data_IF_044856350553
#
_entry.id   IF_044856350553
#
_cell.length_a   1.000
_cell.length_b   1.000
_cell.length_c   1.000
_cell.angle_alpha   90.00
_cell.angle_beta   90.00
_cell.angle_gamma   90.00
#
_symmetry.space_group_name_H-M   'P 1'
#
loop_
_entity.id
_entity.type
_entity.pdbx_description
1 polymer ?
#
# COMPACT_ATOMS: atom_id res chain seq x y z
N UNK A 1 -76.31 -58.13 49.33
CA UNK A 1 -75.26 -58.82 49.95
C UNK A 1 -74.25 -57.94 49.39
N UNK A 2 -73.35 -56.96 50.30
CA UNK A 2 -72.41 -56.68 50.87
C UNK A 2 -70.80 -57.43 50.34
N UNK A 3 -69.80 -56.83 50.34
CA UNK A 3 -69.51 -55.30 51.41
C UNK A 3 -68.04 -55.07 50.84
N UNK A 4 -67.87 -53.45 50.81
CA UNK A 4 -66.78 -52.79 50.55
C UNK A 4 -65.78 -53.07 51.95
N UNK A 5 -64.64 -53.23 50.94
CA UNK A 5 -63.48 -53.50 52.04
C UNK A 5 -62.69 -51.99 51.87
N UNK A 6 -62.55 -51.44 53.07
CA UNK A 6 -61.73 -50.46 53.43
C UNK A 6 -59.78 -50.83 53.71
N UNK A 7 -59.16 -49.63 53.16
CA UNK A 7 -57.53 -49.83 53.55
C UNK A 7 -57.31 -48.92 54.46
N UNK A 8 -56.36 -49.54 55.66
CA UNK A 8 -55.69 -49.41 57.02
C UNK A 8 -54.90 -47.69 56.83
N UNK A 9 -55.30 -46.42 57.59
CA UNK A 9 -54.65 -45.22 56.99
C UNK A 9 -53.69 -45.62 58.50
N UNK A 10 -52.52 -45.07 58.12
CA UNK A 10 -51.77 -44.65 59.19
C UNK A 10 -50.60 -43.77 58.40
N UNK A 11 -50.11 -42.26 58.71
CA UNK A 11 -50.60 -41.44 60.17
C UNK A 11 -49.58 -40.67 60.08
N UNK A 12 -49.81 -39.46 59.82
CA UNK A 12 -48.67 -37.89 60.33
C UNK A 12 -46.99 -37.91 59.17
N UNK A 13 -46.79 -36.65 59.02
CA UNK A 13 -47.18 -35.42 59.72
C UNK A 13 -47.10 -34.10 58.53
N UNK A 14 -47.98 -33.44 58.09
CA UNK A 14 -47.80 -31.91 58.11
C UNK A 14 -46.78 -31.45 58.65
N UNK A 15 -45.76 -30.74 58.40
CA UNK A 15 -45.20 -29.56 59.00
C UNK A 15 -44.77 -28.56 58.00
N UNK A 16 -46.44 -27.55 57.79
CA UNK A 16 -45.46 -26.23 57.37
C UNK A 16 -45.19 -24.90 57.87
N UNK A 17 -44.09 -24.49 56.49
CA UNK A 17 -43.89 -23.13 57.00
C UNK A 17 -42.82 -22.76 57.50
N UNK A 18 -41.81 -21.98 56.59
CA UNK A 18 -41.12 -20.64 56.46
C UNK A 18 -39.78 -20.61 56.83
N UNK A 19 -39.58 -19.81 55.70
CA UNK A 19 -37.71 -19.27 55.41
C UNK A 19 -37.48 -19.98 54.54
N UNK A 20 -37.30 -19.39 53.34
CA UNK A 20 -36.31 -19.61 52.49
C UNK A 20 -35.04 -19.71 52.34
N UNK A 21 -34.29 -20.27 52.70
CA UNK A 21 -32.88 -20.67 52.55
C UNK A 21 -33.07 -22.53 52.86
N UNK A 22 -31.85 -23.11 52.36
CA UNK A 22 -31.54 -24.79 52.31
C UNK A 22 -31.67 -25.19 52.99
N UNK A 23 -32.13 -26.22 53.56
CA UNK A 23 -32.44 -27.15 54.87
C UNK A 23 -30.95 -27.65 55.40
N UNK A 24 -30.50 -28.30 56.45
CA UNK A 24 -29.24 -28.56 56.53
C UNK A 24 -29.20 -29.62 56.19
N UNK A 25 -30.02 -30.65 55.48
CA UNK A 25 -29.68 -31.94 54.90
C UNK A 25 -29.52 -31.77 53.37
N UNK A 26 -30.04 -30.62 52.91
CA UNK A 26 -29.59 -30.34 51.78
C UNK A 26 -28.29 -30.06 51.38
N UNK A 27 -28.18 -28.74 52.60
CA UNK A 27 -26.45 -28.61 52.61
C UNK A 27 -25.76 -29.66 52.37
N UNK A 28 -25.43 -31.07 53.33
CA UNK A 28 -24.87 -31.92 53.79
C UNK A 28 -24.83 -33.03 52.09
N UNK A 29 -26.00 -32.45 50.93
CA UNK A 29 -26.21 -33.29 49.90
C UNK A 29 -25.61 -32.58 48.76
N UNK A 30 -25.24 -31.44 49.15
CA UNK A 30 -24.60 -30.52 47.93
C UNK A 30 -23.19 -31.04 47.63
N UNK A 31 -22.63 -31.18 49.00
CA UNK A 31 -21.14 -31.08 49.58
C UNK A 31 -20.70 -32.60 49.25
N UNK A 32 -21.71 -33.73 49.23
CA UNK A 32 -21.39 -35.04 48.87
C UNK A 32 -21.31 -35.12 47.47
N UNK A 33 -22.14 -34.44 46.78
CA UNK A 33 -22.10 -34.66 45.16
C UNK A 33 -21.06 -33.71 44.24
N UNK A 34 -20.56 -32.49 44.93
CA UNK A 34 -19.93 -31.89 44.21
C UNK A 34 -18.62 -31.41 45.33
N UNK A 35 -17.26 -32.20 45.39
CA UNK A 35 -16.62 -31.35 45.70
C UNK A 35 -16.06 -30.24 45.66
N UNK A 36 -15.39 -29.23 46.54
CA UNK A 36 -14.57 -27.98 46.00
C UNK A 36 -15.14 -26.93 46.33
N UNK A 37 -14.62 -25.86 45.42
CA UNK A 37 -15.16 -24.75 45.02
C UNK A 37 -16.64 -24.65 44.70
N UNK A 38 -17.05 -25.40 43.88
CA UNK A 38 -18.13 -25.71 43.17
C UNK A 38 -19.33 -25.89 43.82
N UNK A 39 -19.12 -26.50 45.56
CA UNK A 39 -20.02 -27.01 46.06
C UNK A 39 -20.26 -25.48 47.33
N UNK A 40 -19.41 -24.82 47.34
CA UNK A 40 -19.41 -23.46 48.15
C UNK A 40 -20.17 -22.24 47.09
N UNK A 41 -19.85 -22.24 45.88
CA UNK A 41 -20.56 -21.51 44.11
C UNK A 41 -22.11 -21.78 44.66
N UNK A 42 -22.49 -22.94 44.63
CA UNK A 42 -24.04 -23.35 44.43
C UNK A 42 -24.74 -23.24 45.92
N UNK A 43 -24.10 -23.75 47.03
CA UNK A 43 -24.59 -23.20 48.54
C UNK A 43 -24.86 -21.67 48.50
N UNK A 44 -23.73 -20.64 47.55
CA UNK A 44 -24.38 -19.32 48.01
C UNK A 44 -24.97 -18.78 47.19
N UNK A 45 -25.13 -19.65 45.55
CA UNK A 45 -26.25 -18.84 44.66
C UNK A 45 -27.80 -19.68 45.26
N UNK A 46 -27.37 -20.65 45.76
CA UNK A 46 -29.15 -21.22 46.55
C UNK A 46 -29.77 -20.50 47.67
N UNK A 47 -28.70 -19.57 48.37
CA UNK A 47 -29.32 -18.81 49.11
C UNK A 47 -29.09 -17.42 49.15
N UNK A 48 -28.84 -16.97 47.82
CA UNK A 48 -28.66 -15.61 47.37
C UNK A 48 -30.17 -14.91 47.14
N UNK A 49 -30.69 -13.73 47.60
CA UNK A 49 -31.90 -13.59 47.49
C UNK A 49 -31.80 -12.66 46.07
N UNK A 50 -32.78 -12.61 45.47
CA UNK A 50 -33.15 -12.15 43.94
C UNK A 50 -32.27 -10.80 43.94
N UNK A 51 -32.09 -9.94 44.71
CA UNK A 51 -30.88 -8.75 44.58
C UNK A 51 -29.18 -8.83 44.34
N UNK A 52 -29.04 -10.00 44.87
CA UNK A 52 -28.06 -10.44 45.57
C UNK A 52 -27.58 -11.07 43.92
N UNK A 53 -28.37 -11.69 43.54
CA UNK A 53 -28.01 -13.06 41.94
C UNK A 53 -28.14 -12.19 40.98
N UNK A 54 -28.89 -10.52 40.95
CA UNK A 54 -28.79 -9.97 39.93
C UNK A 54 -27.49 -8.94 40.23
N UNK A 55 -27.32 -8.58 41.58
CA UNK A 55 -26.12 -7.69 41.36
C UNK A 55 -24.60 -8.31 40.55
N UNK A 56 -24.51 -9.99 41.13
CA UNK A 56 -23.46 -10.78 40.61
C UNK A 56 -23.59 -10.95 39.46
N UNK A 57 -24.67 -11.26 38.65
CA UNK A 57 -24.95 -11.07 37.13
C UNK A 57 -24.86 -9.87 36.70
N UNK A 58 -25.19 -8.61 36.72
CA UNK A 58 -24.59 -7.13 36.67
C UNK A 58 -22.86 -7.32 36.35
N UNK A 59 -22.44 -7.49 37.66
CA UNK A 59 -20.87 -7.08 37.85
C UNK A 59 -20.30 -8.06 36.79
N UNK A 60 -20.49 -9.06 36.64
CA UNK A 60 -20.29 -10.66 36.05
C UNK A 60 -20.17 -10.08 34.75
N UNK A 61 -21.49 -9.12 33.89
CA UNK A 61 -21.74 -9.07 32.68
C UNK A 61 -20.28 -7.66 32.34
N UNK A 62 -20.03 -6.66 33.26
CA UNK A 62 -19.50 -6.00 32.61
C UNK A 62 -18.00 -6.20 33.18
N UNK A 63 -17.30 -7.11 33.54
CA UNK A 63 -16.27 -8.12 33.53
C UNK A 63 -15.80 -8.63 32.50
N UNK A 64 -16.61 -9.61 32.43
CA UNK A 64 -16.93 -10.12 30.63
C UNK A 64 -16.73 -9.06 29.45
N UNK A 65 -17.54 -7.94 29.42
CA UNK A 65 -17.98 -7.18 28.33
C UNK A 65 -16.43 -6.01 28.28
N UNK A 66 -15.36 -5.98 29.40
CA UNK A 66 -14.44 -5.34 30.18
C UNK A 66 -12.90 -6.24 29.19
N UNK A 67 -13.36 -7.15 29.56
CA UNK A 67 -12.44 -8.57 28.87
C UNK A 67 -12.38 -8.62 27.34
N UNK A 68 -13.57 -8.52 26.69
CA UNK A 68 -13.61 -8.24 25.24
C UNK A 68 -13.48 -6.39 24.85
N UNK A 69 -13.53 -6.06 25.44
CA UNK A 69 -12.82 -4.41 25.03
C UNK A 69 -11.37 -4.74 25.06
N UNK A 70 -10.97 -5.27 26.29
CA UNK A 70 -9.08 -5.18 26.27
C UNK A 70 -9.00 -6.00 25.37
N UNK A 71 -9.85 -7.62 24.98
CA UNK A 71 -9.27 -8.23 23.57
C UNK A 71 -9.58 -7.62 22.33
N UNK A 72 -10.59 -6.92 22.10
CA UNK A 72 -10.40 -6.20 20.92
C UNK A 72 -9.51 -5.06 20.58
N UNK A 73 -9.48 -4.71 21.63
CA UNK A 73 -8.00 -3.73 21.99
C UNK A 73 -6.59 -3.84 22.25
N UNK A 74 -6.66 -5.18 22.19
CA UNK A 74 -4.99 -5.87 22.01
C UNK A 74 -5.25 -6.29 20.76
N UNK A 75 -5.90 -6.80 20.24
CA UNK A 75 -6.22 -7.50 18.29
C UNK A 75 -6.19 -6.76 18.01
N UNK A 76 -6.89 -5.28 17.96
CA UNK A 76 -6.56 -3.89 16.87
C UNK A 76 -5.93 -2.94 16.92
N UNK A 77 -5.62 -2.89 18.17
CA UNK A 77 -4.70 -1.96 18.75
C UNK A 77 -3.10 -2.30 18.63
N UNK A 78 -2.66 -3.41 17.80
CA UNK A 78 -1.47 -3.06 17.82
C UNK A 78 -1.46 -2.21 16.11
N UNK A 79 -1.13 -0.76 16.21
CA UNK A 79 0.03 -0.73 15.30
C UNK A 79 0.98 -1.74 14.93
N UNK A 80 0.80 -2.12 13.51
CA UNK A 80 2.00 -3.07 13.10
C UNK A 80 3.13 -2.62 13.26
N UNK A 81 3.66 -2.37 14.06
CA UNK A 81 5.13 -2.00 14.46
C UNK A 81 6.16 -2.81 13.78
N UNK A 82 5.81 -3.10 12.22
CA UNK A 82 6.66 -4.10 11.54
C UNK A 82 8.20 -3.72 12.25
N UNK A 83 8.97 -3.98 12.50
CA UNK A 83 10.88 -4.35 12.80
C UNK A 83 11.17 -3.14 11.29
N UNK A 84 11.26 -1.83 11.71
CA UNK A 84 11.74 -0.96 10.72
C UNK A 84 13.24 -1.32 11.13
N UNK A 85 13.92 -1.48 9.67
CA UNK A 85 15.02 -2.13 9.40
C UNK A 85 16.15 -1.03 9.65
N UNK A 86 17.24 -0.57 8.75
CA UNK A 86 17.68 0.85 8.65
C UNK A 86 16.63 1.56 7.61
N UNK A 87 16.97 2.94 8.15
CA UNK A 87 16.30 3.45 7.23
C UNK A 87 17.14 3.77 5.21
N UNK A 88 15.94 3.10 4.14
CA UNK A 88 16.93 3.43 2.93
C UNK A 88 17.51 4.59 2.65
N UNK A 89 19.09 4.20 2.40
CA UNK A 89 19.77 6.19 1.54
C UNK A 89 19.93 5.23 0.39
N UNK A 90 20.34 4.50 0.04
CA UNK A 90 20.89 4.18 -1.50
C UNK A 90 19.65 3.90 -2.28
N UNK A 91 19.48 4.71 -3.44
CA UNK A 91 19.15 4.27 -4.50
C UNK A 91 19.64 3.20 -5.63
N UNK A 92 18.70 2.46 -6.40
CA UNK A 92 18.93 1.71 -6.91
C UNK A 92 17.83 1.35 -8.19
N UNK A 93 18.10 0.30 -9.45
CA UNK A 93 16.74 0.26 -10.65
C UNK A 93 15.88 -0.37 -9.80
N UNK A 94 15.77 -0.70 -8.57
CA UNK A 94 14.98 -1.72 -7.32
C UNK A 94 13.91 -0.53 -6.83
N UNK A 95 12.44 -0.07 -6.95
CA UNK A 95 11.75 0.28 -5.96
C UNK A 95 11.67 0.37 -4.60
N UNK A 96 12.07 1.51 -3.56
CA UNK A 96 12.24 1.26 -2.31
C UNK A 96 10.40 1.92 -1.84
N UNK A 97 10.06 0.64 -1.79
CA UNK A 97 8.53 0.44 -1.59
C UNK A 97 8.24 1.28 -0.06
N UNK A 98 9.55 1.75 0.84
CA UNK A 98 9.09 2.54 2.29
C UNK A 98 8.19 3.99 1.29
N UNK A 99 7.29 4.70 2.41
CA UNK A 99 7.11 5.92 2.44
C UNK A 99 8.14 7.10 3.54
N UNK A 100 8.59 8.17 2.81
CA UNK A 100 9.19 9.41 3.69
C UNK A 100 8.36 10.56 3.16
N UNK A 101 8.62 11.45 4.79
CA UNK A 101 7.70 12.94 4.72
C UNK A 101 7.37 12.84 5.76
N UNK A 102 6.14 13.46 6.28
CA UNK A 102 5.12 13.78 7.50
C UNK A 102 3.77 13.81 7.25
N UNK A 103 3.12 12.77 8.15
CA UNK A 103 2.09 12.76 8.03
C UNK A 103 0.98 11.60 8.18
N UNK A 104 0.36 10.91 8.10
CA UNK A 104 -0.17 9.95 8.51
C UNK A 104 0.58 8.57 7.71
N UNK A 105 0.63 7.23 8.16
CA UNK A 105 0.96 6.58 6.83
C UNK A 105 2.73 6.76 6.17
N UNK A 106 3.14 7.23 6.86
CA UNK A 106 4.24 7.31 6.54
C UNK A 106 5.51 6.64 7.63
N UNK A 107 6.22 6.24 6.66
CA UNK A 107 7.58 4.77 7.57
C UNK A 107 8.27 5.39 7.75
N UNK A 108 8.58 6.46 7.37
CA UNK A 108 9.89 7.59 7.61
C UNK A 108 9.57 8.65 7.65
N UNK A 109 9.52 9.48 9.39
CA UNK A 109 9.38 10.49 9.49
C UNK A 109 10.63 11.37 9.11
N UNK A 110 9.99 12.71 8.19
CA UNK A 110 11.23 13.43 7.86
C UNK A 110 10.54 14.57 7.27
N UNK A 111 10.44 15.41 8.44
CA UNK A 111 9.18 16.63 8.60
C UNK A 111 10.31 17.34 7.14
N UNK A 112 11.50 17.83 7.29
CA UNK A 112 12.35 18.76 6.36
C UNK A 112 12.54 18.03 4.99
N UNK A 113 13.63 17.39 4.96
CA UNK A 113 14.19 16.84 3.46
C UNK A 113 14.54 15.47 3.68
N UNK A 114 14.18 14.91 2.55
CA UNK A 114 15.07 12.95 2.25
C UNK A 114 15.99 13.01 1.17
N UNK A 115 17.03 12.60 1.77
CA UNK A 115 18.41 12.85 0.75
C UNK A 115 18.50 11.17 0.72
N UNK A 116 18.93 10.95 -0.98
CA UNK A 116 18.80 9.54 -1.68
C UNK A 116 20.34 9.61 -1.98
N UNK A 117 21.50 8.63 -1.94
CA UNK A 117 22.51 8.74 -2.58
C UNK A 117 22.28 7.21 -3.63
N UNK A 118 23.33 8.08 -4.81
CA UNK A 118 22.92 7.50 -5.79
C UNK A 118 24.31 7.27 -6.36
N UNK A 119 25.04 6.31 -6.90
CA UNK A 119 26.48 6.00 -7.77
C UNK A 119 26.42 5.29 -8.99
N UNK A 120 27.06 5.82 -10.22
CA UNK A 120 27.03 5.13 -11.16
C UNK A 120 28.39 4.93 -11.73
N UNK A 121 29.00 3.76 -12.14
CA UNK A 121 29.89 4.01 -13.02
C UNK A 121 29.70 3.51 -14.60
N UNK A 122 30.00 4.44 -15.47
CA UNK A 122 29.49 4.11 -16.55
C UNK A 122 31.27 4.57 -17.99
N UNK A 123 31.12 3.85 -18.89
CA UNK A 123 31.77 4.33 -19.80
C UNK A 123 31.89 5.97 -20.46
N UNK A 124 30.58 6.02 -20.96
CA UNK A 124 30.14 7.23 -21.19
C UNK A 124 28.88 8.32 -20.29
N UNK A 125 28.64 9.57 -20.55
CA UNK A 125 27.62 10.52 -19.81
C UNK A 125 26.30 9.11 -19.46
N UNK A 126 25.64 9.59 -18.74
CA UNK A 126 24.00 8.95 -18.38
C UNK A 126 23.25 9.85 -18.06
N UNK A 127 21.91 9.68 -18.66
CA UNK A 127 20.82 10.50 -17.93
C UNK A 127 20.33 9.84 -16.91
N UNK A 128 19.59 10.10 -15.97
CA UNK A 128 19.24 9.61 -14.78
C UNK A 128 17.43 9.74 -14.86
N UNK A 129 16.38 9.03 -14.95
CA UNK A 129 15.08 9.14 -14.90
C UNK A 129 14.60 8.74 -13.10
N UNK A 130 14.25 9.39 -12.38
CA UNK A 130 13.79 9.25 -11.04
C UNK A 130 12.48 9.00 -10.72
N UNK A 131 12.51 7.62 -10.43
CA UNK A 131 10.87 7.41 -10.97
C UNK A 131 10.37 7.27 -9.17
N UNK A 132 9.25 7.85 -8.99
CA UNK A 132 8.50 8.07 -7.35
C UNK A 132 6.85 8.15 -7.42
N UNK A 133 6.47 8.33 -6.38
CA UNK A 133 4.91 8.73 -6.20
C UNK A 133 4.90 9.41 -4.99
N UNK A 134 4.12 10.21 -4.79
CA UNK A 134 3.85 11.27 -3.92
C UNK A 134 2.61 11.61 -3.86
N UNK A 135 2.07 12.39 -2.27
CA UNK A 135 0.62 12.64 -1.83
C UNK A 135 0.92 13.60 -0.99
N UNK A 136 0.55 14.29 -0.35
CA UNK A 136 0.11 15.59 0.35
C UNK A 136 0.79 16.78 -0.20
N UNK A 137 1.38 16.60 -1.25
CA UNK A 137 1.77 17.94 -2.22
C UNK A 137 1.30 19.00 -2.68
N UNK A 138 1.03 20.09 -1.75
CA UNK A 138 0.82 21.98 -2.00
C UNK A 138 1.74 21.84 -3.43
N UNK A 139 1.12 22.55 -3.82
CA UNK A 139 1.94 23.68 -5.17
C UNK A 139 3.31 24.24 -4.79
N UNK A 140 4.21 24.19 -5.43
CA UNK A 140 5.43 25.07 -5.35
C UNK A 140 6.45 24.30 -4.07
N UNK A 141 5.48 22.83 -2.78
CA UNK A 141 6.04 23.08 -1.97
C UNK A 141 7.39 21.94 -1.71
N UNK A 142 7.83 20.74 -2.53
CA UNK A 142 8.45 20.04 -2.65
C UNK A 142 9.52 20.27 -4.07
N UNK A 143 10.66 20.53 -3.51
CA UNK A 143 11.48 20.55 -4.47
C UNK A 143 12.73 19.46 -4.89
N UNK A 144 12.75 18.69 -5.89
CA UNK A 144 13.77 17.91 -5.88
C UNK A 144 15.14 18.36 -6.56
N UNK A 145 16.31 18.06 -5.89
CA UNK A 145 17.76 18.66 -6.03
C UNK A 145 18.74 17.52 -6.04
N UNK A 146 19.59 17.88 -6.99
CA UNK A 146 20.43 16.41 -7.21
C UNK A 146 21.86 17.53 -6.93
N UNK A 147 22.82 17.12 -5.92
CA UNK A 147 23.99 17.94 -5.89
C UNK A 147 24.07 19.21 -5.32
N UNK A 148 22.65 19.73 -5.21
CA UNK A 148 22.45 21.25 -4.80
C UNK A 148 22.33 22.32 -5.63
N UNK A 149 21.78 21.23 -6.18
CA UNK A 149 21.25 21.90 -8.02
C UNK A 149 19.52 21.59 -8.25
N UNK A 150 18.99 22.70 -8.03
CA UNK A 150 17.11 22.10 -8.29
C UNK A 150 17.15 21.30 -9.80
N UNK A 151 16.65 20.31 -9.61
CA UNK A 151 16.34 19.60 -11.65
C UNK A 151 14.76 19.64 -11.55
N UNK A 152 13.71 19.76 -9.99
CA UNK A 152 12.54 19.98 -10.50
C UNK A 152 11.83 20.05 -9.40
N UNK A 153 10.16 20.21 -9.71
CA UNK A 153 9.37 20.25 -8.50
C UNK A 153 8.21 18.65 -8.52
N UNK A 154 7.99 18.58 -7.22
CA UNK A 154 6.97 17.45 -7.22
C UNK A 154 5.98 18.14 -7.57
N UNK A 155 4.86 17.82 -8.42
CA UNK A 155 3.68 18.73 -8.71
C UNK A 155 2.63 17.93 -7.68
N UNK A 156 1.66 18.92 -7.69
CA UNK A 156 0.68 18.71 -6.35
C UNK A 156 -0.26 18.01 -6.56
N UNK A 157 -1.44 17.40 -5.62
CA UNK A 157 -1.69 16.34 -5.86
C UNK A 157 -3.42 16.59 -6.48
N UNK A 158 -3.65 15.57 -7.38
CA UNK A 158 -4.99 15.34 -7.91
C UNK A 158 -5.63 14.21 -7.00
N UNK A 159 -6.86 14.10 -7.79
CA UNK A 159 -7.99 13.06 -7.69
C UNK A 159 -7.34 11.53 -7.47
N UNK A 160 -6.00 11.38 -8.17
CA UNK A 160 -5.89 10.16 -8.45
C UNK A 160 -4.02 9.81 -8.02
N UNK A 161 -4.12 10.60 -7.35
CA UNK A 161 -2.33 10.77 -6.59
C UNK A 161 -2.00 9.77 -6.49
N UNK A 162 -2.58 9.61 -5.41
CA UNK A 162 -1.94 7.84 -4.57
C UNK A 162 -1.57 6.68 -5.42
N UNK A 163 -2.15 6.66 -6.95
CA UNK A 163 -2.01 5.87 -8.00
C UNK A 163 -1.18 6.37 -9.09
N UNK A 164 -0.63 7.41 -9.15
CA UNK A 164 -0.02 8.31 -9.94
C UNK A 164 1.50 7.60 -9.69
N UNK A 165 1.91 7.22 -11.05
CA UNK A 165 3.90 7.45 -11.16
C UNK A 165 4.20 8.40 -11.74
N UNK A 166 5.68 8.65 -11.08
CA UNK A 166 5.57 10.11 -11.19
C UNK A 166 7.23 10.47 -11.91
N UNK A 167 7.70 10.75 -12.87
CA UNK A 167 9.21 11.16 -13.19
C UNK A 167 9.91 11.98 -13.24
N UNK A 168 10.81 12.24 -12.86
CA UNK A 168 11.67 13.30 -13.25
C UNK A 168 13.41 13.01 -13.58
N UNK A 169 13.62 13.71 -14.66
CA UNK A 169 14.58 13.86 -15.51
C UNK A 169 15.94 14.30 -14.58
N UNK A 170 16.91 13.83 -14.45
CA UNK A 170 17.84 14.59 -14.03
C UNK A 170 19.08 14.31 -15.19
N UNK A 171 19.07 15.42 -15.92
CA UNK A 171 20.33 15.80 -16.80
C UNK A 171 22.08 15.16 -16.58
N UNK A 172 22.40 14.77 -17.24
CA UNK A 172 23.82 14.31 -17.23
C UNK A 172 24.81 15.31 -16.70
N UNK A 173 24.69 16.94 -16.87
CA UNK A 173 25.53 17.69 -16.15
C UNK A 173 25.32 18.26 -14.60
N UNK A 174 23.97 17.51 -14.20
CA UNK A 174 24.18 17.64 -12.70
C UNK A 174 24.40 16.15 -12.12
N UNK A 175 24.75 15.32 -12.77
CA UNK A 175 25.67 14.14 -12.44
C UNK A 175 27.37 13.97 -12.01
N UNK A 176 27.28 13.33 -11.22
CA UNK A 176 28.92 13.19 -11.16
C UNK A 176 29.22 11.36 -11.18
N UNK A 177 30.53 11.22 -12.00
CA UNK A 177 30.49 9.85 -12.50
C UNK A 177 31.24 9.20 -11.21
N UNK A 178 31.42 8.05 -11.15
CA UNK A 178 32.12 7.56 -9.48
C UNK A 178 32.15 7.84 -8.57
N UNK A 179 31.28 8.85 -8.03
CA UNK A 179 30.91 9.61 -7.07
C UNK A 179 29.69 9.48 -6.77
N UNK A 180 29.21 9.24 -5.51
CA UNK A 180 27.91 9.58 -4.89
C UNK A 180 27.31 10.82 -5.12
N UNK A 181 26.08 10.76 -5.85
CA UNK A 181 25.18 11.47 -6.44
C UNK A 181 24.13 11.42 -4.86
N UNK A 182 24.06 12.93 -4.30
CA UNK A 182 22.79 13.33 -3.74
C UNK A 182 21.39 13.68 -4.37
N UNK A 183 20.37 12.78 -3.85
CA UNK A 183 19.10 13.07 -5.31
C UNK A 183 18.15 13.45 -3.30
N UNK A 184 17.71 14.75 -3.60
CA UNK A 184 16.97 15.36 -2.43
C UNK A 184 15.65 15.88 -2.46
N UNK A 185 14.71 15.09 -1.79
CA UNK A 185 13.06 16.03 -1.94
C UNK A 185 13.54 16.65 -0.67
N UNK A 186 13.13 17.94 -0.94
CA UNK A 186 13.62 19.28 -0.10
C UNK A 186 11.55 19.63 0.32
N UNK A 187 10.91 19.72 1.26
CA UNK A 187 10.07 20.30 1.76
C UNK A 187 10.54 21.76 2.00
N UNK A 188 10.45 22.59 1.14
CA UNK A 188 10.55 24.45 1.20
C UNK A 188 9.76 24.70 2.24
N UNK A 189 8.73 24.14 2.71
CA UNK A 189 7.98 24.85 3.77
C UNK A 189 7.92 24.41 5.07
N UNK A 190 8.65 23.00 5.40
CA UNK A 190 8.87 22.61 6.43
C UNK A 190 10.68 22.65 7.18
N UNK A 191 10.87 22.68 8.13
CA UNK A 191 10.25 23.79 9.35
C UNK A 191 10.21 25.35 8.69
N UNK A 192 9.59 26.10 9.31
CA UNK A 192 8.50 26.21 10.34
C UNK A 192 7.32 25.48 10.07
N UNK A 193 6.85 25.37 8.84
CA UNK A 193 5.45 24.27 8.99
C UNK A 193 5.18 23.09 8.88
N UNK A 194 3.97 22.00 8.95
CA UNK A 194 3.83 21.08 9.25
C UNK A 194 2.85 20.38 8.23
N UNK A 195 3.29 21.05 7.23
CA UNK A 195 2.54 20.33 6.19
C UNK A 195 2.68 19.07 5.73
N UNK A 196 1.83 18.24 5.47
CA UNK A 196 2.23 16.87 5.75
C UNK A 196 2.28 16.70 4.00
N UNK A 197 3.86 15.47 3.58
CA UNK A 197 3.91 15.58 2.78
C UNK A 197 4.66 14.37 2.48
N UNK A 198 4.08 13.42 1.26
CA UNK A 198 4.81 11.89 1.23
C UNK A 198 5.80 11.65 -0.33
N UNK A 199 6.49 11.11 -0.02
CA UNK A 199 7.07 10.19 -1.61
C UNK A 199 7.61 8.93 -1.09
N UNK A 200 6.81 7.80 -2.12
CA UNK A 200 7.62 6.49 -1.77
C UNK A 200 7.45 5.43 -3.37
N UNK A 201 8.25 4.54 -3.36
CA UNK A 201 7.79 3.75 -4.32
C UNK A 201 9.28 4.67 -5.32
N UNK A 202 10.23 4.80 -4.66
CA UNK A 202 11.11 5.75 -5.35
C UNK A 202 12.14 4.50 -5.83
N UNK A 203 12.98 5.06 -6.77
CA UNK A 203 13.85 4.35 -7.47
C UNK A 203 13.95 5.16 -9.28
N UNK A 204 15.84 4.57 -9.34
CA UNK A 204 16.65 5.25 -10.56
C UNK A 204 16.72 3.89 -11.57
N UNK A 205 16.13 4.68 -13.01
CA UNK A 205 16.32 4.64 -13.93
C UNK A 205 18.23 5.06 -14.65
N UNK A 206 18.88 4.35 -15.27
CA UNK A 206 19.61 4.71 -16.03
C UNK A 206 20.15 4.72 -17.19
N UNK A 207 19.77 5.77 -18.45
CA UNK A 207 20.15 5.49 -19.75
C UNK A 207 21.43 6.24 -20.11
N UNK A 208 22.52 5.15 -20.57
CA UNK A 208 23.62 5.53 -21.31
C UNK A 208 23.15 6.29 -22.89
N UNK A 209 23.91 7.24 -22.35
CA UNK A 209 24.06 8.35 -23.96
C UNK A 209 24.76 7.71 -24.65
N UNK A 210 24.87 7.98 -26.50
CA UNK A 210 25.84 7.60 -27.45
C UNK A 210 26.77 8.75 -27.46
N UNK A 211 27.80 8.32 -27.24
CA UNK A 211 28.60 9.43 -27.20
C UNK A 211 29.72 9.79 -28.70
N UNK A 212 29.15 8.53 -29.17
CA UNK A 212 30.18 8.31 -30.71
C UNK A 212 29.58 8.59 -31.75
N UNK A 213 28.42 8.83 -31.79
CA UNK A 213 27.49 9.10 -33.22
C UNK A 213 28.07 11.38 -33.16
N UNK A 214 27.94 10.92 -34.19
CA UNK A 214 27.64 12.55 -34.95
C UNK A 214 26.33 13.29 -34.65
N UNK A 215 26.66 14.70 -34.52
CA UNK A 215 25.39 15.77 -34.22
C UNK A 215 24.31 15.41 -35.47
N UNK A 216 24.49 15.01 -36.80
CA UNK A 216 23.98 14.75 -37.76
C UNK A 216 23.39 13.48 -37.13
N UNK A 217 23.80 12.34 -36.98
CA UNK A 217 23.04 10.82 -36.91
C UNK A 217 22.29 10.95 -35.37
N UNK A 218 22.77 11.66 -34.71
CA UNK A 218 21.78 11.76 -33.46
C UNK A 218 20.27 12.37 -34.00
N UNK A 219 20.28 13.24 -34.82
CA UNK A 219 19.14 14.06 -35.12
C UNK A 219 18.44 12.80 -36.27
N UNK A 220 19.29 12.27 -37.27
CA UNK A 220 18.67 11.30 -38.14
C UNK A 220 18.04 9.93 -37.18
N UNK A 221 18.58 9.69 -36.47
CA UNK A 221 18.12 8.51 -35.82
C UNK A 221 16.51 8.57 -34.84
N UNK A 222 16.75 10.04 -34.16
CA UNK A 222 15.99 10.80 -33.28
C UNK A 222 14.93 10.60 -34.27
N UNK A 223 15.10 11.33 -35.31
CA UNK A 223 13.63 11.40 -36.52
C UNK A 223 12.95 10.23 -36.85
N UNK A 224 13.72 9.03 -37.43
CA UNK A 224 13.48 7.76 -37.43
C UNK A 224 12.62 7.24 -36.36
N UNK A 225 13.23 6.90 -34.89
CA UNK A 225 12.66 6.73 -33.51
C UNK A 225 11.15 7.53 -33.80
N UNK A 226 10.85 8.88 -33.55
CA UNK A 226 9.82 9.70 -33.16
C UNK A 226 8.71 9.46 -34.77
N UNK A 227 8.99 9.10 -35.50
CA UNK A 227 8.48 8.61 -36.80
C UNK A 227 7.66 7.08 -36.66
N UNK A 228 8.94 6.28 -36.60
CA UNK A 228 7.60 5.08 -35.81
C UNK A 228 7.09 5.15 -34.44
N UNK A 229 7.51 5.89 -33.71
CA UNK A 229 6.52 6.43 -32.52
C UNK A 229 5.07 6.96 -33.17
N UNK A 230 4.74 7.91 -33.89
CA UNK A 230 3.74 8.67 -34.26
C UNK A 230 3.07 7.78 -34.81
N UNK A 231 3.85 6.94 -35.83
CA UNK A 231 2.91 5.56 -36.31
C UNK A 231 2.37 4.79 -35.41
N UNK A 232 3.13 3.95 -34.78
CA UNK A 232 2.34 3.33 -33.63
C UNK A 232 1.39 4.39 -32.69
N UNK A 233 1.67 5.49 -32.30
CA UNK A 233 0.62 5.96 -31.23
C UNK A 233 -0.63 6.38 -32.58
N UNK A 234 -0.58 7.16 -33.63
CA UNK A 234 -1.51 7.21 -34.45
C UNK A 234 -2.83 5.53 -35.17
N UNK A 235 -2.24 4.63 -34.80
CA UNK A 235 -2.95 2.86 -34.95
C UNK A 235 -2.76 2.41 -33.46
N UNK A 236 -3.37 2.80 -32.63
CA UNK A 236 -3.46 2.27 -31.41
C UNK A 236 -4.57 0.94 -31.30
N UNK A 237 -5.29 1.03 -32.27
CA UNK A 237 -6.11 -0.40 -32.15
C UNK A 237 -5.68 -1.99 -32.88
N UNK A 238 -4.48 -1.50 -33.77
CA UNK A 238 -4.24 -2.49 -34.76
C UNK A 238 -3.37 -3.50 -33.14
N UNK A 239 -3.10 -3.43 -32.05
CA UNK A 239 -2.40 -4.17 -31.45
C UNK A 239 -2.15 -3.77 -30.20
N UNK A 240 -2.81 -4.12 -29.02
CA UNK A 240 -1.96 -3.99 -27.36
C UNK A 240 -0.80 -3.34 -26.94
N UNK A 241 0.33 -3.63 -27.51
CA UNK A 241 1.71 -3.35 -27.27
C UNK A 241 1.85 -2.03 -28.20
N UNK A 242 1.23 -1.47 -29.14
CA UNK A 242 0.90 -0.41 -29.78
C UNK A 242 1.29 1.21 -29.61
N UNK A 243 0.89 0.99 -27.92
CA UNK A 243 1.09 1.75 -26.94
C UNK A 243 2.49 1.73 -26.44
N UNK A 244 3.00 1.28 -26.47
CA UNK A 244 3.82 1.11 -25.45
C UNK A 244 5.34 1.22 -26.53
N UNK A 245 4.84 0.40 -27.55
CA UNK A 245 6.12 0.78 -28.28
C UNK A 245 5.93 1.80 -29.17
N UNK A 246 4.96 2.91 -28.65
CA UNK A 246 5.40 4.56 -29.53
C UNK A 246 5.99 5.46 -28.11
N UNK A 247 5.72 4.99 -26.73
CA UNK A 247 6.22 5.75 -25.86
C UNK A 247 7.48 5.18 -25.66
N UNK A 248 8.28 3.61 -25.93
CA UNK A 248 9.45 3.40 -26.16
C UNK A 248 10.32 4.13 -27.27
N UNK A 249 9.34 4.16 -28.53
CA UNK A 249 10.04 4.74 -29.84
C UNK A 249 10.24 6.61 -29.66
N UNK A 250 9.31 7.28 -28.85
CA UNK A 250 9.22 8.69 -28.70
C UNK A 250 10.55 8.92 -27.41
N UNK A 251 10.58 7.69 -26.47
CA UNK A 251 11.44 7.87 -24.93
C UNK A 251 13.07 7.39 -26.11
N UNK A 252 13.35 6.76 -27.22
CA UNK A 252 14.26 6.81 -27.82
C UNK A 252 14.79 7.92 -28.41
N UNK A 253 14.10 8.89 -29.22
CA UNK A 253 14.08 9.69 -30.10
C UNK A 253 14.53 11.11 -29.05
N UNK A 254 14.07 11.07 -27.69
CA UNK A 254 14.42 11.96 -26.95
C UNK A 254 15.48 11.78 -26.34
N UNK A 255 16.44 10.62 -26.04
CA UNK A 255 17.55 9.83 -25.37
C UNK A 255 18.49 10.86 -26.22
N UNK A 256 18.26 10.36 -27.66
CA UNK A 256 19.38 10.81 -28.62
C UNK A 256 19.45 12.17 -28.53
N UNK A 257 18.58 12.76 -28.76
CA UNK A 257 19.10 14.51 -28.86
C UNK A 257 19.09 14.83 -27.85
N UNK A 258 18.82 14.25 -26.40
CA UNK A 258 19.75 14.62 -24.50
C UNK A 258 21.31 14.55 -25.14
N UNK A 259 21.64 13.62 -25.92
CA UNK A 259 22.90 13.76 -26.12
C UNK A 259 23.62 14.65 -27.05
N UNK A 260 22.31 15.08 -27.60
CA UNK A 260 22.62 16.55 -28.46
C UNK A 260 23.03 17.57 -27.99
N UNK A 261 24.50 18.25 -28.31
CA UNK A 261 24.68 19.85 -27.50
C UNK A 261 23.76 21.01 -27.77
N UNK A 262 23.85 21.84 -26.94
CA UNK A 262 22.80 22.47 -26.63
C UNK A 262 23.05 23.48 -28.18
N UNK A 263 22.48 24.50 -28.87
CA UNK A 263 20.71 24.23 -28.54
C UNK A 263 20.11 23.20 -29.17
N UNK A 264 19.22 22.31 -28.29
CA UNK A 264 18.63 21.40 -28.13
C UNK A 264 17.39 21.64 -29.71
N UNK A 265 17.61 21.02 -30.90
CA UNK A 265 16.42 21.34 -31.85
C UNK A 265 15.17 20.93 -31.50
N UNK A 266 13.97 21.78 -31.87
CA UNK A 266 12.29 21.70 -31.64
C UNK A 266 12.16 20.27 -31.62
N UNK A 267 12.35 19.26 -32.69
CA UNK A 267 12.13 17.76 -32.37
C UNK A 267 12.33 16.96 -30.77
N UNK A 268 13.66 17.94 -29.87
CA UNK A 268 13.51 17.38 -28.42
C UNK A 268 12.25 17.52 -27.56
N UNK A 269 11.88 18.66 -27.58
CA UNK A 269 10.45 18.69 -27.11
C UNK A 269 9.48 18.18 -27.50
N UNK A 270 9.11 18.19 -28.50
CA UNK A 270 8.09 17.47 -29.23
C UNK A 270 8.26 15.80 -28.90
N UNK A 271 9.44 15.10 -28.64
CA UNK A 271 9.70 13.96 -28.56
C UNK A 271 9.65 13.98 -26.92
N UNK A 272 9.67 14.43 -25.96
CA UNK A 272 9.28 14.46 -24.87
C UNK A 272 7.72 14.90 -24.45
N UNK A 273 7.42 15.84 -25.32
CA UNK A 273 5.47 16.14 -25.12
C UNK A 273 5.04 14.79 -25.71
N UNK A 274 5.23 14.13 -26.51
CA UNK A 274 4.22 13.16 -27.01
C UNK A 274 4.87 11.40 -26.30
N UNK A 275 5.98 11.56 -25.85
CA UNK A 275 6.46 10.69 -25.14
C UNK A 275 5.37 10.88 -23.42
N UNK A 276 5.20 11.81 -22.97
CA UNK A 276 4.77 12.07 -21.92
C UNK A 276 2.89 11.82 -22.35
N UNK A 277 2.42 11.77 -23.58
CA UNK A 277 1.13 11.44 -23.92
C UNK A 277 1.05 10.75 -24.24
N UNK A 278 1.75 9.30 -24.57
CA UNK A 278 2.02 8.50 -24.45
C UNK A 278 2.10 7.42 -23.00
N UNK A 279 2.62 7.93 -22.12
CA UNK A 279 2.44 7.63 -21.08
C UNK A 279 1.70 7.75 -19.78
N UNK A 280 0.97 9.32 -20.58
CA UNK A 280 -0.97 9.03 -19.97
C UNK A 280 -1.61 8.26 -20.61
N UNK A 281 -1.59 7.54 -21.41
CA UNK A 281 -2.50 6.52 -22.02
C UNK A 281 -2.00 5.28 -22.04
N UNK A 282 -1.20 4.81 -21.59
CA UNK A 282 -0.46 3.66 -20.81
C UNK A 282 -0.61 3.40 -19.51
N UNK A 283 -1.29 4.68 -18.68
CA UNK A 283 -1.52 4.80 -17.62
C UNK A 283 -2.71 4.88 -17.00
N UNK A 284 -3.71 4.85 -18.02
CA UNK A 284 -4.95 5.00 -18.23
C UNK A 284 -5.35 3.41 -18.56
N UNK A 285 -4.75 2.78 -19.55
CA UNK A 285 -5.07 1.29 -19.93
C UNK A 285 -4.55 0.77 -18.16
N UNK A 286 -3.24 0.69 -17.26
CA UNK A 286 -2.76 0.03 -16.76
C UNK A 286 -3.85 0.07 -15.73
N UNK A 287 -4.51 1.60 -15.39
CA UNK A 287 -5.33 1.54 -13.78
C UNK A 287 -6.92 1.00 -14.42
N UNK A 288 -7.12 1.03 -15.68
CA UNK A 288 -8.50 0.02 -16.37
C UNK A 288 -7.89 -1.56 -16.10
N UNK A 289 -7.40 -1.69 -16.71
CA UNK A 289 -6.98 -3.40 -16.79
C UNK A 289 -6.87 -3.88 -14.66
N UNK A 290 -6.25 -3.11 -13.95
CA UNK A 290 -5.85 -3.37 -12.79
C UNK A 290 -7.64 -2.94 -12.14
N UNK A 291 -8.27 -2.36 -12.66
CA UNK A 291 -10.20 -2.17 -11.80
C UNK A 291 -10.52 -3.50 -11.92
N UNK A 292 -10.47 -4.02 -13.68
CA UNK A 292 -11.23 -5.15 -13.95
C UNK A 292 -10.74 -6.51 -13.19
N UNK A 293 -9.58 -6.77 -13.00
CA UNK A 293 -8.86 -7.85 -12.09
C UNK A 293 -9.44 -7.33 -10.72
N UNK A 294 -9.52 -6.45 -10.43
CA UNK A 294 -10.25 -6.23 -8.87
C UNK A 294 -11.57 -6.80 -8.90
N UNK A 295 -12.53 -6.11 -9.93
CA UNK A 295 -13.81 -6.71 -10.41
C UNK A 295 -14.07 -7.93 -10.42
N UNK A 296 -13.40 -8.68 -11.32
CA UNK A 296 -13.45 -10.14 -11.52
C UNK A 296 -13.03 -10.85 -10.04
N UNK A 297 -11.71 -10.57 -9.30
CA UNK A 297 -11.71 -11.18 -7.73
C UNK A 297 -12.72 -10.57 -6.66
N UNK A 298 -13.17 -9.49 -6.51
CA UNK A 298 -14.58 -9.57 -6.08
C UNK A 298 -15.93 -9.99 -6.27
N UNK A 299 -15.56 -10.84 -7.34
CA UNK A 299 -17.39 -11.57 -8.00
C UNK A 299 -16.96 -12.54 -7.32
N UNK A 300 -15.73 -13.21 -7.37
CA UNK A 300 -15.41 -14.52 -7.38
C UNK A 300 -14.93 -15.55 -8.80
N UNK A 301 -14.68 -14.51 -10.07
CA UNK A 301 -14.13 -14.70 -11.00
C UNK A 301 -12.43 -15.27 -11.22
N UNK A 302 -12.10 -15.74 -10.28
CA UNK A 302 -10.29 -15.85 -9.89
C UNK A 302 -10.08 -16.00 -11.65
N UNK A 303 -10.38 -16.96 -12.38
CA UNK A 303 -9.55 -17.59 -13.64
C UNK A 303 -9.39 -16.41 -14.64
N UNK A 304 -10.87 -15.57 -14.66
CA UNK A 304 -11.03 -14.09 -15.40
C UNK A 304 -9.72 -13.38 -15.03
N UNK A 305 -9.53 -12.60 -13.66
CA UNK A 305 -8.58 -12.13 -12.79
C UNK A 305 -7.40 -12.25 -13.50
N UNK A 306 -6.98 -13.86 -13.01
CA UNK A 306 -5.30 -14.24 -13.66
C UNK A 306 -5.39 -14.12 -15.09
N UNK A 307 -6.56 -14.34 -15.79
CA UNK A 307 -6.43 -13.87 -17.23
C UNK A 307 -6.37 -12.87 -17.68
N UNK A 308 -6.74 -11.49 -16.99
CA UNK A 308 -6.43 -10.13 -17.31
C UNK A 308 -5.07 -9.52 -16.62
N UNK A 309 -4.78 -10.14 -15.74
CA UNK A 309 -3.41 -9.88 -15.51
C UNK A 309 -2.13 -10.56 -16.63
N UNK A 310 -2.42 -12.01 -16.99
CA UNK A 310 -1.79 -12.54 -18.19
C UNK A 310 -1.82 -11.63 -19.25
N UNK A 311 -3.21 -11.40 -19.76
CA UNK A 311 -2.99 -10.10 -20.51
C UNK A 311 -2.57 -8.96 -20.72
N UNK A 312 -2.55 -7.93 -19.27
CA UNK A 312 -1.57 -7.06 -19.21
C UNK A 312 -0.17 -7.16 -19.44
N UNK A 313 0.44 -8.32 -19.95
CA UNK A 313 1.74 -8.35 -19.99
C UNK A 313 1.64 -8.26 -21.76
N UNK A 314 0.91 -7.99 -22.49
CA UNK A 314 0.61 -7.89 -23.77
C UNK A 314 0.94 -6.58 -24.02
N UNK A 315 0.11 -5.61 -22.89
CA UNK A 315 0.54 -4.13 -23.03
C UNK A 315 1.44 -3.86 -22.67
N UNK A 316 2.16 -4.05 -21.33
CA UNK A 316 3.68 -4.04 -20.86
C UNK A 316 4.39 -5.11 -20.82
N UNK A 317 5.18 -5.62 -21.74
CA UNK A 317 5.73 -6.64 -22.03
C UNK A 317 7.45 -6.55 -20.78
N UNK A 318 7.74 -5.67 -20.76
CA UNK A 318 9.19 -5.02 -20.12
C UNK A 318 8.52 -4.09 -18.83
N UNK A 319 9.46 -4.22 -17.85
CA UNK A 319 9.61 -3.62 -16.44
C UNK A 319 9.89 -2.11 -16.94
N UNK A 320 10.44 -1.97 -17.91
CA UNK A 320 10.67 -0.17 -17.89
C UNK A 320 9.44 0.66 -17.81
N UNK A 321 8.12 -0.19 -17.52
CA UNK A 321 7.31 0.55 -16.99
C UNK A 321 6.45 0.19 -15.65
N UNK A 322 5.94 1.14 -14.76
CA UNK A 322 5.75 0.46 -13.43
C UNK A 322 4.08 -0.38 -13.48
N UNK A 323 3.41 -0.55 -14.41
CA UNK A 323 2.47 -1.35 -14.65
C UNK A 323 2.65 -2.90 -14.23
N UNK A 324 3.64 -3.22 -15.12
CA UNK A 324 4.34 -4.61 -15.54
C UNK A 324 4.39 -5.41 -13.81
N UNK A 325 5.52 -4.67 -12.90
CA UNK A 325 5.57 -4.51 -11.52
C UNK A 325 4.15 -4.46 -10.27
N UNK A 326 3.12 -3.36 -11.18
CA UNK A 326 1.84 -3.11 -10.28
C UNK A 326 0.68 -4.56 -10.95
N UNK A 327 1.02 -5.21 -12.48
CA UNK A 327 0.28 -6.33 -12.43
C UNK A 327 0.63 -8.13 -11.28
N UNK A 328 2.30 -7.82 -11.48
CA UNK A 328 2.56 -8.61 -10.28
C UNK A 328 2.46 -8.83 -9.00
N UNK A 329 2.74 -7.71 -8.33
CA UNK A 329 2.39 -7.32 -6.91
C UNK A 329 0.84 -7.53 -6.65
N UNK A 330 -0.25 -7.25 -7.83
CA UNK A 330 -1.49 -7.50 -7.34
C UNK A 330 -1.79 -9.54 -7.50
N UNK A 331 -0.82 -9.67 -8.80
CA UNK A 331 -1.36 -11.23 -8.09
C UNK A 331 -0.42 -12.13 -7.32
N UNK A 332 0.28 -11.40 -6.37
CA UNK A 332 0.61 -11.76 -5.64
C UNK A 332 -0.03 -11.68 -4.15
N UNK A 333 -1.11 -10.61 -4.29
CA UNK A 333 -1.51 -10.23 -3.38
C UNK A 333 -2.82 -10.87 -3.55
N UNK A 334 -3.39 -11.59 -4.48
CA UNK A 334 -4.69 -12.25 -4.75
C UNK A 334 -4.23 -13.30 -4.31
N UNK A 335 -3.10 -14.17 -4.89
CA UNK A 335 -2.84 -15.65 -4.89
C UNK A 335 -3.15 -16.13 -6.00
N UNK A 336 -2.91 -15.63 -7.24
CA UNK A 336 -3.57 -16.26 -8.64
C UNK A 336 -2.22 -16.72 -9.65
#
# INVERSE_FOLDING_TARGET
SRAVARPPRAGGASSSAGGGGLSAAERARIRRETPGLVANLRLFWAEANSKVRAGVMAGGGVVVLGLFALMYWLVLGGEDMVQKGEEPVRLSNQPITDSFGLGDGVTWNRPDMKVFEWEFVAATRAVVILHYQAQGISKDEVVVSVNGVDVGKVPPDTMASQERSLELMIPPQQLRKGEPNRIIFDNTRNPPGEDTWRVWNVWVERALLPEQLSTQQLVQTANESFKKGRKNFDTPDIGARNRYEAWKSFREAWLMLEAHPDPKPDLYFEAQEFMKRAQQELDRTCSKLLLEVEGYYNQGHFKQAASTLDHMREYFPEYDQPCATRAENKRVEFGL
#
